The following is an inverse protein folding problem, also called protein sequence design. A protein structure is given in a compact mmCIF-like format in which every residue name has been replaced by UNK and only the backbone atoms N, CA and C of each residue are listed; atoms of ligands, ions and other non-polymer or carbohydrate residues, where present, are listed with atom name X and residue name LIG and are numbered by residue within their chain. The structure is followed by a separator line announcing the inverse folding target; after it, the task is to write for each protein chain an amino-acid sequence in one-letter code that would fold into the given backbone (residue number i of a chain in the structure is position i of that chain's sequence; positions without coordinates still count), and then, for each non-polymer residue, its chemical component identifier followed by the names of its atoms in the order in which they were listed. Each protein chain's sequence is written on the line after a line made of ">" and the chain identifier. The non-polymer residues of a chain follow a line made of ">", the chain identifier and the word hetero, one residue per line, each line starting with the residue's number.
data_IF_247718879431
#
_entry.id   IF_247718879431
#
_cell.length_a   1.000
_cell.length_b   1.000
_cell.length_c   1.000
_cell.angle_alpha   90.00
_cell.angle_beta   90.00
_cell.angle_gamma   90.00
#
_symmetry.space_group_name_H-M   'P 1'
#
loop_
_entity.id
_entity.type
_entity.pdbx_description
1 polymer ?
#
# COMPACT_ATOMS: atom_id res chain seq x y z
N UNK A 1 -19.75 19.08 21.47
CA UNK A 1 -20.07 19.83 20.15
C UNK A 1 -20.93 19.64 19.31
N UNK A 2 -21.63 20.41 18.57
CA UNK A 2 -22.61 19.61 17.26
C UNK A 2 -21.81 20.28 16.49
N UNK A 3 -20.76 21.01 16.31
CA UNK A 3 -19.95 21.47 14.95
C UNK A 3 -18.28 20.70 15.26
N UNK A 4 -18.48 19.47 16.11
CA UNK A 4 -17.48 18.73 16.45
C UNK A 4 -17.51 17.25 15.06
N UNK A 5 -16.69 17.30 14.38
CA UNK A 5 -16.63 16.22 13.01
C UNK A 5 -16.03 15.04 13.86
N UNK A 6 -16.63 14.00 13.24
CA UNK A 6 -15.74 12.57 13.83
C UNK A 6 -14.65 12.12 12.75
N UNK A 7 -13.32 12.18 13.30
CA UNK A 7 -12.40 11.52 12.77
C UNK A 7 -12.43 9.78 12.39
N UNK A 8 -12.81 9.13 11.66
CA UNK A 8 -13.13 7.91 11.40
C UNK A 8 -11.32 7.35 10.89
N UNK A 9 -11.07 6.22 12.17
CA UNK A 9 -9.66 5.43 11.40
C UNK A 9 -10.01 4.24 11.21
N UNK A 10 -9.04 3.75 10.12
CA UNK A 10 -9.20 2.65 9.65
C UNK A 10 -7.86 2.14 9.67
N UNK A 11 -7.78 0.48 10.07
CA UNK A 11 -6.62 -0.33 9.90
C UNK A 11 -7.12 -0.64 8.59
N UNK A 12 -5.91 -1.18 8.41
CA UNK A 12 -5.80 -2.57 6.64
C UNK A 12 -4.77 -3.53 6.70
N UNK A 13 -4.61 -4.47 6.14
CA UNK A 13 -3.52 -4.99 6.13
C UNK A 13 -3.73 -6.70 5.00
N UNK A 14 -3.15 -7.11 5.09
CA UNK A 14 -2.96 -8.26 3.89
C UNK A 14 -2.25 -9.14 3.67
N UNK A 15 -2.92 -10.72 3.27
CA UNK A 15 -1.26 -11.40 3.18
C UNK A 15 -1.40 -12.08 2.06
N UNK A 16 0.15 -12.41 1.09
CA UNK A 16 0.06 -12.91 0.22
C UNK A 16 1.18 -14.32 0.45
N UNK A 17 1.08 -15.40 0.04
CA UNK A 17 1.65 -16.59 0.46
C UNK A 17 3.50 -16.27 0.41
N UNK A 18 4.08 -15.17 -0.59
CA UNK A 18 5.32 -14.36 -0.25
C UNK A 18 5.90 -13.59 0.51
N UNK A 19 4.43 -12.28 0.67
CA UNK A 19 4.86 -11.45 1.81
C UNK A 19 3.39 -10.72 2.47
N UNK A 20 3.75 -9.82 3.19
CA UNK A 20 2.82 -9.21 3.89
C UNK A 20 2.54 -8.12 3.91
N UNK A 21 1.28 -7.16 4.18
CA UNK A 21 1.25 -6.10 4.54
C UNK A 21 0.73 -5.45 5.95
N UNK A 22 1.16 -5.27 6.52
CA UNK A 22 0.82 -5.09 8.38
C UNK A 22 1.20 -3.35 8.67
N UNK A 23 0.34 -3.01 9.76
CA UNK A 23 0.33 -1.62 10.01
C UNK A 23 -0.25 -0.46 9.28
N UNK A 24 -1.35 -1.09 8.25
CA UNK A 24 -1.47 0.23 7.09
C UNK A 24 -2.47 0.86 8.07
N UNK A 25 -2.53 2.26 7.93
CA UNK A 25 -4.30 3.25 8.27
C UNK A 25 -4.31 4.19 7.28
N UNK A 26 -5.31 4.46 7.54
CA UNK A 26 -6.16 5.71 6.87
C UNK A 26 -7.02 6.74 7.93
N UNK A 27 -6.96 7.71 8.00
CA UNK A 27 -7.34 8.62 9.10
C UNK A 27 -8.05 9.58 8.02
N UNK A 28 -9.73 9.52 8.18
CA UNK A 28 -10.19 10.34 7.94
C UNK A 28 -10.93 11.65 8.38
N UNK A 29 -10.73 12.90 8.27
CA UNK A 29 -11.25 13.76 9.01
C UNK A 29 -11.80 14.84 8.34
N UNK A 30 -12.62 16.09 9.02
CA UNK A 30 -13.29 16.82 7.90
C UNK A 30 -12.45 17.64 6.89
N UNK A 31 -11.01 17.70 7.25
CA UNK A 31 -10.13 18.69 6.54
C UNK A 31 -8.95 17.95 5.75
N UNK A 32 -8.68 16.52 5.99
CA UNK A 32 -7.73 15.80 6.05
C UNK A 32 -7.63 15.15 5.86
N UNK A 33 -7.15 14.04 5.00
CA UNK A 33 -6.90 12.41 5.20
C UNK A 33 -5.46 12.04 5.05
N UNK A 34 -5.18 11.50 5.87
CA UNK A 34 -3.68 10.80 6.28
C UNK A 34 -3.82 8.91 5.82
N UNK A 35 -3.25 8.65 4.84
CA UNK A 35 -2.85 7.24 4.16
C UNK A 35 -1.36 6.48 5.05
N UNK A 36 -1.11 5.76 5.54
CA UNK A 36 -0.14 5.40 5.93
C UNK A 36 0.06 4.17 5.31
N UNK A 37 1.26 3.56 4.44
CA UNK A 37 1.35 2.13 3.79
C UNK A 37 1.17 0.83 4.81
N UNK A 38 2.26 1.63 6.10
CA UNK A 38 2.42 0.27 6.58
C UNK A 38 3.51 0.10 6.23
N UNK A 39 3.82 -1.57 6.73
CA UNK A 39 4.88 -2.08 6.59
C UNK A 39 5.02 -3.69 5.35
N UNK A 40 6.05 -3.89 4.66
CA UNK A 40 5.97 -4.86 3.51
C UNK A 40 6.88 -5.76 4.34
N UNK A 41 6.71 -7.28 4.51
CA UNK A 41 7.52 -8.20 5.20
C UNK A 41 7.44 -9.05 4.55
N UNK A 42 9.09 -9.39 3.87
CA UNK A 42 8.62 -11.27 3.12
C UNK A 42 8.47 -12.03 4.13
N UNK A 43 7.25 -13.11 3.31
CA UNK A 43 7.02 -14.53 4.07
C UNK A 43 8.18 -15.46 3.40
N UNK A 44 8.68 -15.46 1.87
CA UNK A 44 9.12 -15.56 1.64
C UNK A 44 10.47 -15.18 0.91
N UNK A 45 11.28 -14.90 1.89
CA UNK A 45 12.64 -14.32 1.40
C UNK A 45 13.44 -14.44 0.56
N UNK A 46 14.06 -15.49 -0.09
CA UNK A 46 14.35 -15.94 -0.80
C UNK A 46 13.83 -15.88 -2.49
N UNK A 47 12.69 -15.47 -2.43
CA UNK A 47 11.99 -14.90 -3.56
C UNK A 47 12.65 -13.61 -4.39
N UNK A 48 12.87 -12.99 -2.74
CA UNK A 48 13.09 -11.59 -3.57
C UNK A 48 14.61 -10.93 -3.29
N UNK A 49 15.76 -12.25 -3.49
CA UNK A 49 17.05 -12.18 -2.81
C UNK A 49 17.69 -11.40 -3.67
N UNK A 50 17.29 -11.53 -5.55
CA UNK A 50 17.89 -11.05 -6.66
C UNK A 50 17.32 -9.86 -6.93
N UNK A 51 16.30 -9.23 -6.68
CA UNK A 51 15.75 -7.76 -7.26
C UNK A 51 16.60 -6.86 -7.17
N UNK A 52 16.93 -5.84 -8.30
CA UNK A 52 17.17 -4.83 -8.20
C UNK A 52 16.42 -3.92 -8.19
N UNK A 53 15.36 -3.81 -8.87
CA UNK A 53 13.90 -3.00 -8.61
C UNK A 53 12.86 -3.16 -8.38
N UNK A 54 11.94 -2.29 -7.76
CA UNK A 54 10.77 -2.68 -7.22
C UNK A 54 9.58 -2.03 -7.11
N UNK A 55 8.62 -1.65 -7.74
CA UNK A 55 7.39 -0.25 -7.13
C UNK A 55 6.37 -1.15 -6.31
N UNK A 56 6.36 -0.19 -5.65
CA UNK A 56 4.41 -0.37 -4.87
C UNK A 56 3.52 0.70 -5.17
N UNK A 57 2.42 0.48 -5.38
CA UNK A 57 1.49 0.74 -5.59
C UNK A 57 0.27 0.51 -4.79
N UNK A 58 -0.62 1.68 -4.25
CA UNK A 58 -1.84 1.18 -2.95
C UNK A 58 -3.23 1.64 -4.13
N UNK A 59 -3.88 1.17 -4.67
CA UNK A 59 -5.03 1.92 -5.19
C UNK A 59 -6.66 1.57 -5.04
N UNK A 60 -7.25 2.41 -5.56
CA UNK A 60 -8.42 1.35 -5.03
C UNK A 60 -9.37 1.16 -6.86
N UNK A 61 -10.31 0.71 -6.78
CA UNK A 61 -11.01 0.46 -7.90
C UNK A 61 -12.73 0.93 -8.38
N UNK A 62 -12.46 2.17 -9.27
CA UNK A 62 -13.50 2.91 -9.73
C UNK A 62 -14.03 2.62 -11.07
N UNK A 63 -15.22 2.35 -11.10
CA UNK A 63 -15.77 2.18 -13.11
C UNK A 63 -14.54 0.99 -14.06
N UNK A 64 -13.78 0.60 -13.08
CA UNK A 64 -12.98 -0.78 -13.48
C UNK A 64 -11.70 0.46 -13.95
N UNK A 65 -11.31 1.25 -13.09
CA UNK A 65 -9.96 2.15 -13.61
C UNK A 65 -9.75 2.23 -11.78
N UNK A 66 -8.39 1.90 -12.07
CA UNK A 66 -7.06 2.30 -10.88
C UNK A 66 -7.05 4.08 -10.87
N UNK A 67 -7.39 3.90 -9.22
CA UNK A 67 -6.88 5.25 -9.15
C UNK A 67 -6.04 5.26 -7.45
N UNK A 68 -4.46 5.54 -8.35
CA UNK A 68 -3.92 5.43 -7.73
C UNK A 68 -4.02 6.34 -5.98
N UNK A 69 -3.54 5.80 -4.87
CA UNK A 69 -3.47 6.64 -3.64
C UNK A 69 -2.16 6.92 -3.71
N UNK A 70 -1.19 5.61 -3.31
CA UNK A 70 0.64 5.86 -3.07
C UNK A 70 1.05 5.32 -3.49
N UNK A 71 2.29 5.69 -4.92
CA UNK A 71 3.09 4.86 -5.15
C UNK A 71 4.63 5.48 -5.45
N UNK A 72 5.36 4.45 -4.79
CA UNK A 72 6.60 4.54 -4.67
C UNK A 72 7.82 3.41 -5.50
N UNK A 73 8.91 3.81 -5.99
CA UNK A 73 9.63 3.19 -6.74
C UNK A 73 11.16 2.92 -5.67
N UNK A 74 12.13 1.83 -5.94
CA UNK A 74 13.51 1.57 -5.39
C UNK A 74 14.08 1.04 -6.25
N UNK A 75 15.41 1.79 -6.41
CA UNK A 75 16.63 1.41 -7.44
C UNK A 75 17.57 1.35 -6.47
N UNK A 76 18.81 0.47 -6.87
CA UNK A 76 20.52 0.72 -6.50
C UNK A 76 20.96 1.06 -7.87
N UNK A 77 21.41 2.50 -7.68
CA UNK A 77 21.91 3.12 -8.89
C UNK A 77 23.35 2.25 -9.16
N UNK A 78 23.43 1.47 -8.31
CA UNK A 78 24.85 0.37 -8.67
C UNK A 78 24.65 -0.45 -9.41
N UNK A 79 23.07 -0.78 -9.24
CA UNK A 79 23.15 -2.00 -10.23
C UNK A 79 23.03 -3.64 -9.40
N UNK A 80 23.09 -2.89 -8.07
CA UNK A 80 22.69 -4.26 -7.19
C UNK A 80 21.84 -4.21 -6.20
N UNK A 81 21.41 -5.57 -5.78
CA UNK A 81 19.92 -5.94 -5.23
C UNK A 81 19.57 -5.09 -4.35
N UNK A 82 17.87 -4.92 -4.07
CA UNK A 82 17.79 -3.85 -3.10
C UNK A 82 16.98 -4.74 -2.43
N UNK A 83 16.56 -4.54 -0.89
CA UNK A 83 15.84 -4.96 0.16
C UNK A 83 14.32 -4.69 -0.10
N UNK A 84 13.69 -5.37 -0.30
CA UNK A 84 11.96 -5.08 -0.46
C UNK A 84 11.34 -4.77 0.81
N UNK A 85 11.71 -5.19 2.42
CA UNK A 85 11.60 -5.01 3.29
C UNK A 85 11.27 -3.36 4.10
N UNK A 86 10.28 -2.98 4.47
CA UNK A 86 10.30 -1.85 5.28
C UNK A 86 8.94 -1.36 4.92
N UNK A 87 9.31 0.38 5.01
CA UNK A 87 7.91 1.16 5.55
C UNK A 87 7.41 1.19 3.93
N UNK A 88 6.12 1.08 3.78
CA UNK A 88 5.61 1.74 2.60
C UNK A 88 5.03 3.41 2.14
N UNK A 89 5.72 3.95 3.59
CA UNK A 89 5.61 5.36 3.05
C UNK A 89 4.11 6.13 3.66
N UNK A 90 3.38 7.36 3.06
CA UNK A 90 2.46 8.08 3.55
C UNK A 90 1.87 8.67 2.51
N UNK A 91 0.73 9.24 2.60
CA UNK A 91 0.01 10.64 1.80
C UNK A 91 -0.82 11.24 2.33
N UNK A 92 -0.46 12.53 2.24
CA UNK A 92 -1.77 13.06 3.17
C UNK A 92 -2.12 13.88 1.89
N UNK A 93 -3.68 14.60 2.02
CA UNK A 93 -4.11 15.25 1.29
C UNK A 93 -5.70 15.59 1.97
N UNK A 94 -6.21 16.25 1.41
CA UNK A 94 -7.76 16.47 1.34
C UNK A 94 -8.82 15.53 0.36
N UNK A 95 -8.63 14.89 -0.32
CA UNK A 95 -9.03 13.81 -1.06
C UNK A 95 -8.61 13.01 -1.79
N UNK A 96 -7.72 12.34 -1.02
CA UNK A 96 -6.78 10.95 -1.49
C UNK A 96 -7.26 10.10 -1.95
N UNK A 97 -8.42 9.39 -0.97
CA UNK A 97 -9.40 8.30 -1.20
C UNK A 97 -10.68 8.17 -1.06
N UNK A 98 -11.20 9.27 -0.41
CA UNK A 98 -12.41 9.48 0.19
C UNK A 98 -13.44 8.49 0.53
N UNK A 99 -14.61 9.07 0.77
CA UNK A 99 -15.62 7.54 1.75
C UNK A 99 -15.56 6.62 0.87
N UNK A 100 -15.89 6.42 -0.12
CA UNK A 100 -16.28 4.47 -0.40
C UNK A 100 -14.98 4.07 0.02
N UNK A 101 -14.01 4.10 0.24
CA UNK A 101 -13.17 3.19 0.77
C UNK A 101 -13.55 2.61 2.40
N UNK A 102 -14.77 3.44 2.64
CA UNK A 102 -14.95 2.90 3.68
C UNK A 102 -16.04 1.59 4.15
N UNK A 103 -16.48 1.75 2.47
CA UNK A 103 -17.45 0.53 2.33
C UNK A 103 -17.39 -0.49 2.35
N UNK A 104 -15.50 -0.53 2.04
CA UNK A 104 -15.17 -2.11 1.70
C UNK A 104 -13.93 -2.77 1.17
N UNK A 105 -13.94 -3.68 0.79
CA UNK A 105 -12.62 -4.29 -0.07
C UNK A 105 -12.76 -3.69 -1.11
N UNK A 106 -12.57 -2.45 -0.96
CA UNK A 106 -12.07 -2.30 -2.40
C UNK A 106 -10.55 -1.78 -2.29
N UNK A 107 -9.89 -1.25 -1.66
CA UNK A 107 -7.99 -0.86 -1.39
C UNK A 107 -7.07 -1.99 -1.67
N UNK A 108 -6.58 -1.94 -2.79
CA UNK A 108 -5.58 -3.16 -3.40
C UNK A 108 -3.78 -2.59 -3.14
N UNK A 109 -3.10 -3.44 -3.23
CA UNK A 109 -1.76 -3.59 -3.17
C UNK A 109 -1.26 -4.09 -4.27
N UNK A 110 -0.43 -3.65 -4.97
CA UNK A 110 0.23 -3.97 -6.37
C UNK A 110 2.12 -4.20 -5.96
N UNK A 111 2.50 -4.96 -5.70
CA UNK A 111 4.40 -5.18 -5.92
C UNK A 111 4.69 -5.65 -7.11
N UNK A 112 5.87 -4.59 -8.26
CA UNK A 112 6.46 -4.94 -9.09
C UNK A 112 7.71 -5.36 -8.85
N UNK A 113 7.88 -6.38 -9.27
CA UNK A 113 9.87 -6.50 -9.23
C UNK A 113 10.89 -6.82 -10.15
N UNK A 114 11.91 -6.27 -10.44
CA UNK A 114 12.69 -6.70 -11.55
C UNK A 114 13.95 -7.43 -11.03
N UNK A 115 14.36 -8.45 -11.60
CA UNK A 115 15.46 -9.43 -11.19
C UNK A 115 16.81 -8.56 -11.62
N UNK A 116 17.82 -9.51 -11.25
CA UNK A 116 19.38 -9.40 -12.00
C UNK A 116 19.17 -9.88 -13.41
N UNK A 117 17.80 -10.51 -13.68
CA UNK A 117 18.20 -11.32 -14.54
C UNK A 117 17.29 -10.42 -16.02
N UNK A 118 16.77 -9.10 -15.16
CA UNK A 118 15.65 -8.25 -15.77
C UNK A 118 14.40 -9.19 -16.15
N UNK A 119 13.85 -9.92 -15.14
CA UNK A 119 13.01 -10.99 -14.97
C UNK A 119 11.60 -10.21 -14.43
N UNK A 120 10.68 -9.53 -14.65
CA UNK A 120 9.75 -8.77 -13.88
C UNK A 120 8.44 -9.49 -13.28
N UNK A 121 8.50 -9.41 -12.16
CA UNK A 121 7.18 -10.08 -11.54
C UNK A 121 6.09 -9.47 -10.82
N UNK A 122 4.41 -9.30 -11.32
CA UNK A 122 3.89 -8.78 -10.15
C UNK A 122 2.71 -9.49 -9.59
N UNK A 123 2.80 -8.67 -7.92
CA UNK A 123 2.06 -9.63 -7.08
C UNK A 123 1.39 -8.60 -6.74
N UNK A 124 -0.84 -8.91 -6.56
CA UNK A 124 -1.61 -8.05 -6.65
C UNK A 124 -2.10 -8.67 -5.27
N UNK A 125 -2.50 -7.64 -4.63
CA UNK A 125 -3.45 -8.46 -3.15
C UNK A 125 -4.51 -7.50 -3.07
N UNK A 126 -5.82 -8.36 -2.65
CA UNK A 126 -6.61 -6.82 -1.80
C UNK A 126 -6.11 -6.85 -0.48
N UNK A 127 -7.04 -5.85 0.30
CA UNK A 127 -6.59 -5.50 1.45
C UNK A 127 -7.76 -5.53 2.39
N UNK A 128 -7.46 -5.88 3.67
CA UNK A 128 -8.68 -5.88 4.20
C UNK A 128 -9.14 -4.94 5.09
N UNK A 129 -9.99 -4.25 4.98
CA UNK A 129 -10.12 -2.44 6.03
C UNK A 129 -10.67 -2.80 7.02
N UNK A 130 -10.27 -2.51 8.69
CA UNK A 130 -11.13 -2.32 9.53
C UNK A 130 -11.20 -1.19 10.49
N UNK A 131 -12.26 -0.33 10.68
CA UNK A 131 -12.85 0.35 11.42
C UNK A 131 -12.30 0.30 12.50
N UNK A 132 -11.20 1.08 12.84
CA UNK A 132 -11.25 1.63 14.62
C UNK A 132 -11.84 1.95 15.52
N UNK A 133 -12.86 1.86 16.71
CA UNK A 133 -13.83 2.26 17.54
C UNK A 133 -13.03 3.32 18.22
#
# INVERSE_FOLDING_TARGET
>A
SPDQKEVVTLSFGGGHEYFVISNGSIVLNDTEEVFEGGDLETVQSELFADVVSFSTTFYTMRNGEKHIILSNSVIDQTGGTVNINGSLGKATGTEIIGREVEDIDNLWFELETTDLNGEENVYQIQLTLTELL
#
